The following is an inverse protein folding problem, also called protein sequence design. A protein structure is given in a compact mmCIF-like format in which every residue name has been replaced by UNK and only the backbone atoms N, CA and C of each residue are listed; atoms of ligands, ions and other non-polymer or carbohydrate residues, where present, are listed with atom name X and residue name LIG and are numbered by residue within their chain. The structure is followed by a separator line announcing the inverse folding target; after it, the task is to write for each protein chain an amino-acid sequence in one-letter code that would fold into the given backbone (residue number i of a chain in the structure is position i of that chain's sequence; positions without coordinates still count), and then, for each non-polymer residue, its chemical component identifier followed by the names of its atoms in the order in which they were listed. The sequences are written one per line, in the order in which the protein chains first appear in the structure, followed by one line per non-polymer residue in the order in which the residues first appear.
data_IF_787128158037
#
_entry.id   IF_787128158037
#
_cell.length_a   1.000
_cell.length_b   1.000
_cell.length_c   1.000
_cell.angle_alpha   90.00
_cell.angle_beta   90.00
_cell.angle_gamma   90.00
#
_symmetry.space_group_name_H-M   'P 1'
#
loop_
_entity.id
_entity.type
_entity.pdbx_description
1 polymer ?
#
# COMPACT_ATOMS: atom_id res chain seq x y z
N UNK A 1 -55.35 8.48 60.46
CA UNK A 1 -56.40 7.63 59.88
C UNK A 1 -56.19 7.84 58.16
N UNK A 2 -56.13 6.68 57.30
CA UNK A 2 -56.63 6.39 55.85
C UNK A 2 -54.80 6.70 55.11
N UNK A 3 -54.10 5.41 55.02
CA UNK A 3 -53.56 5.03 53.97
C UNK A 3 -54.76 5.54 52.41
N UNK A 4 -53.63 5.85 51.51
CA UNK A 4 -54.06 5.44 50.41
C UNK A 4 -52.94 5.53 49.43
N UNK A 5 -52.25 4.05 49.15
CA UNK A 5 -51.49 3.48 47.78
C UNK A 5 -52.05 4.11 46.35
N UNK A 6 -51.28 4.90 46.05
CA UNK A 6 -51.40 4.55 44.27
C UNK A 6 -50.17 3.95 43.67
N UNK A 7 -50.34 3.08 43.35
CA UNK A 7 -49.64 2.29 42.47
C UNK A 7 -48.71 3.11 41.57
N UNK A 8 -47.31 2.56 41.19
CA UNK A 8 -46.73 3.45 40.20
C UNK A 8 -46.60 2.36 39.08
N UNK A 9 -47.68 2.80 38.21
CA UNK A 9 -47.86 2.13 36.76
C UNK A 9 -46.49 2.27 36.15
N UNK A 10 -45.70 1.39 35.77
CA UNK A 10 -44.70 1.15 34.76
C UNK A 10 -45.74 1.20 33.71
N UNK A 11 -45.18 2.50 32.90
CA UNK A 11 -45.74 2.83 31.22
C UNK A 11 -43.97 2.72 30.97
N UNK A 12 -43.67 1.56 30.67
CA UNK A 12 -42.49 1.64 30.01
C UNK A 12 -42.36 1.91 28.44
N UNK A 13 -41.83 3.20 28.31
CA UNK A 13 -41.95 3.71 26.77
C UNK A 13 -40.97 2.76 26.40
N UNK A 14 -41.81 1.88 25.07
CA UNK A 14 -40.72 1.08 23.97
C UNK A 14 -39.95 1.90 23.24
N UNK A 15 -38.80 1.90 23.96
CA UNK A 15 -37.49 2.70 23.08
C UNK A 15 -37.64 1.94 22.38
N UNK A 16 -38.03 2.49 21.13
CA UNK A 16 -37.89 1.77 19.56
C UNK A 16 -36.13 1.99 19.79
N UNK A 17 -35.29 1.12 20.41
CA UNK A 17 -34.12 0.53 20.03
C UNK A 17 -33.95 0.67 18.21
N UNK A 18 -32.99 2.45 17.98
CA UNK A 18 -32.65 2.09 16.41
C UNK A 18 -31.68 0.83 16.70
N UNK A 19 -32.17 -0.07 16.04
CA UNK A 19 -32.09 -1.39 15.56
C UNK A 19 -30.30 -1.25 14.68
N UNK A 20 -28.94 -1.32 15.77
CA UNK A 20 -27.72 -0.99 15.31
C UNK A 20 -27.70 -1.62 14.15
N UNK A 21 -27.61 -1.52 12.92
CA UNK A 21 -26.65 -1.98 11.58
C UNK A 21 -26.32 -3.25 12.37
N UNK A 22 -26.84 -4.40 11.30
CA UNK A 22 -25.76 -5.76 11.61
C UNK A 22 -24.66 -5.39 11.79
N UNK A 23 -24.05 -5.39 12.68
CA UNK A 23 -22.61 -5.48 12.37
C UNK A 23 -21.83 -6.70 11.90
N UNK A 24 -21.89 -6.34 11.04
CA UNK A 24 -21.06 -7.67 9.85
C UNK A 24 -19.84 -7.86 10.17
N UNK A 25 -19.10 -8.86 10.04
CA UNK A 25 -17.83 -9.30 10.51
C UNK A 25 -17.02 -8.26 10.59
N UNK A 26 -16.56 -7.85 11.95
CA UNK A 26 -15.21 -6.47 11.63
C UNK A 26 -14.45 -7.65 11.12
N UNK A 27 -14.10 -7.30 10.15
CA UNK A 27 -12.71 -7.39 9.53
C UNK A 27 -11.50 -7.17 10.85
N UNK A 28 -10.92 -8.40 11.19
CA UNK A 28 -10.31 -7.90 12.58
C UNK A 28 -9.06 -7.37 11.75
N UNK A 29 -8.46 -6.89 12.89
CA UNK A 29 -6.56 -6.53 12.53
C UNK A 29 -5.79 -7.89 12.09
N UNK A 30 -4.77 -7.90 11.85
CA UNK A 30 -3.98 -8.73 11.66
C UNK A 30 -4.09 -10.33 12.33
N UNK A 31 -4.78 -11.14 11.92
CA UNK A 31 -5.15 -12.42 12.55
C UNK A 31 -4.45 -12.36 14.25
N UNK A 32 -5.70 -12.86 14.79
CA UNK A 32 -5.71 -13.32 16.24
C UNK A 32 -4.74 -14.62 16.57
N UNK A 33 -3.36 -14.57 15.84
CA UNK A 33 -2.65 -16.00 15.56
C UNK A 33 -1.30 -15.53 16.54
N UNK A 34 -1.14 -14.62 17.41
CA UNK A 34 -0.20 -14.99 18.37
C UNK A 34 1.67 -14.48 17.97
N UNK A 35 1.77 -13.78 16.68
CA UNK A 35 2.80 -13.78 15.88
C UNK A 35 3.42 -12.31 16.83
N UNK A 36 4.41 -12.54 17.36
CA UNK A 36 5.57 -11.73 18.06
C UNK A 36 6.03 -10.96 16.78
N UNK A 37 5.86 -10.01 16.57
CA UNK A 37 6.88 -9.56 14.82
C UNK A 37 8.09 -9.45 15.80
N UNK A 38 9.13 -10.35 15.00
CA UNK A 38 10.53 -10.12 15.46
C UNK A 38 10.67 -8.33 15.13
N UNK A 39 11.55 -7.49 16.15
CA UNK A 39 11.93 -6.62 15.96
C UNK A 39 13.33 -6.01 15.40
N UNK A 40 13.03 -6.15 14.05
CA UNK A 40 13.82 -6.11 12.75
C UNK A 40 14.60 -4.66 12.76
N UNK A 41 15.79 -4.08 13.23
CA UNK A 41 16.03 -2.78 13.34
C UNK A 41 16.75 -2.68 11.55
N UNK A 42 16.10 -1.04 11.10
CA UNK A 42 16.81 -0.50 9.68
C UNK A 42 17.98 -0.29 9.29
N UNK A 43 18.67 -1.11 8.27
CA UNK A 43 20.12 -1.30 8.19
C UNK A 43 20.59 0.08 7.78
N UNK A 44 19.45 0.83 7.41
CA UNK A 44 19.87 1.94 6.54
C UNK A 44 17.75 3.20 6.87
N UNK A 45 18.44 4.56 6.88
CA UNK A 45 17.16 5.14 7.08
C UNK A 45 17.47 6.50 6.53
N UNK A 46 16.59 6.87 5.76
CA UNK A 46 16.63 8.06 5.17
C UNK A 46 15.64 8.98 5.03
N UNK A 47 15.85 10.19 5.40
CA UNK A 47 14.32 10.91 5.26
C UNK A 47 14.86 12.42 4.14
N UNK A 48 13.73 12.75 3.78
CA UNK A 48 13.43 14.12 3.19
C UNK A 48 11.99 14.53 3.19
N UNK A 49 12.19 16.01 3.19
CA UNK A 49 10.54 16.92 3.00
C UNK A 49 10.73 17.96 2.40
N UNK A 50 9.19 18.05 2.05
CA UNK A 50 9.13 19.07 0.97
C UNK A 50 7.70 20.00 1.18
N UNK A 51 7.55 20.79 1.21
CA UNK A 51 6.61 21.73 2.20
C UNK A 51 5.71 20.89 2.98
N UNK A 52 4.87 20.01 3.01
CA UNK A 52 3.37 19.83 3.82
C UNK A 52 3.69 17.96 4.27
N UNK A 53 4.94 17.98 3.56
CA UNK A 53 5.25 16.18 2.97
C UNK A 53 6.78 15.64 3.98
N UNK A 54 6.44 15.09 4.67
CA UNK A 54 7.89 14.23 4.94
C UNK A 54 7.86 12.88 4.39
N UNK A 55 8.92 12.49 4.03
CA UNK A 55 9.07 10.82 3.44
C UNK A 55 10.12 10.07 4.54
N UNK A 56 9.91 9.16 5.14
CA UNK A 56 11.20 8.14 5.45
C UNK A 56 11.19 7.19 4.86
N UNK A 57 11.85 7.04 4.30
CA UNK A 57 12.70 5.43 3.46
C UNK A 57 13.46 4.15 4.75
N UNK A 58 12.74 3.10 4.67
CA UNK A 58 14.09 2.56 5.57
C UNK A 58 14.08 1.54 4.95
N UNK A 59 15.10 0.35 5.26
CA UNK A 59 15.51 -0.72 4.50
C UNK A 59 15.90 -2.14 5.48
N UNK A 60 15.44 -3.13 5.43
CA UNK A 60 15.99 -3.73 6.49
C UNK A 60 17.19 -4.14 6.47
N UNK A 61 17.49 -4.65 5.46
CA UNK A 61 19.13 -4.93 4.48
C UNK A 61 19.59 -4.24 3.32
N UNK A 62 20.69 -3.77 3.73
CA UNK A 62 21.87 -3.33 2.64
C UNK A 62 22.60 -4.33 1.85
N UNK A 63 22.41 -5.21 2.13
CA UNK A 63 23.67 -6.28 1.45
C UNK A 63 22.68 -7.84 1.09
N UNK A 64 22.31 -7.83 -0.05
CA UNK A 64 21.43 -9.00 -1.05
C UNK A 64 21.91 -9.91 -1.17
N UNK A 65 21.34 -10.77 -1.35
CA UNK A 65 21.97 -12.05 -1.82
C UNK A 65 21.69 -11.92 -3.39
N UNK A 66 22.55 -12.64 -4.26
CA UNK A 66 22.08 -12.22 -5.89
C UNK A 66 21.37 -13.60 -6.31
N UNK A 67 21.34 -14.81 -5.50
CA UNK A 67 20.21 -15.45 -5.62
C UNK A 67 18.80 -15.51 -5.55
N UNK A 68 18.70 -14.79 -5.18
CA UNK A 68 16.93 -14.05 -4.95
C UNK A 68 16.93 -12.71 -4.12
N UNK A 69 17.45 -11.62 -4.80
CA UNK A 69 17.71 -10.42 -3.77
C UNK A 69 15.99 -10.29 -3.94
N UNK A 70 15.86 -9.62 -2.52
CA UNK A 70 14.80 -8.86 -2.04
C UNK A 70 15.49 -7.61 -0.95
N UNK A 71 14.40 -6.56 -1.63
CA UNK A 71 14.50 -5.47 -0.86
C UNK A 71 13.06 -5.47 0.60
N UNK A 72 13.38 -6.00 1.34
CA UNK A 72 13.09 -5.38 2.36
C UNK A 72 12.49 -3.72 3.18
N UNK A 73 11.43 -3.34 2.61
CA UNK A 73 11.44 -1.85 3.17
C UNK A 73 10.10 -1.57 3.72
N UNK A 74 10.51 -0.29 4.48
CA UNK A 74 9.48 0.43 5.02
C UNK A 74 9.49 2.00 4.55
N UNK A 75 8.33 2.42 4.00
CA UNK A 75 8.34 3.84 3.61
C UNK A 75 7.14 4.73 4.36
N UNK A 76 6.96 5.80 5.31
CA UNK A 76 6.53 6.06 5.97
C UNK A 76 5.69 7.71 5.33
N UNK A 77 5.14 8.20 5.26
CA UNK A 77 4.61 9.42 5.06
C UNK A 77 4.03 10.56 5.87
N UNK A 78 4.55 11.30 6.33
CA UNK A 78 4.34 11.90 7.48
C UNK A 78 3.55 13.43 7.06
N UNK A 79 2.31 14.22 7.50
CA UNK A 79 2.10 14.90 7.57
C UNK A 79 2.27 16.35 8.29
N UNK A 80 3.49 17.09 8.14
CA UNK A 80 4.66 17.96 8.73
C UNK A 80 3.69 19.21 8.58
N UNK A 81 2.89 19.38 7.72
CA UNK A 81 1.37 21.06 7.63
C UNK A 81 1.26 21.14 8.29
N UNK A 82 -0.14 21.87 8.34
CA UNK A 82 -1.36 22.36 8.79
C UNK A 82 -2.30 22.12 8.28
N UNK A 83 -2.60 21.33 6.86
CA UNK A 83 -3.98 21.09 6.23
C UNK A 83 -4.00 19.85 6.14
N UNK A 84 -5.24 19.10 6.16
CA UNK A 84 -5.50 17.71 5.70
C UNK A 84 -4.75 17.68 4.31
N UNK A 85 -3.89 16.41 3.76
CA UNK A 85 -4.21 16.03 2.47
C UNK A 85 -4.35 14.29 1.85
N UNK A 86 -4.64 14.34 0.91
CA UNK A 86 -5.09 12.72 0.27
C UNK A 86 -3.78 11.83 0.23
N UNK A 87 -3.59 10.85 0.42
CA UNK A 87 -2.74 9.92 0.12
C UNK A 87 -3.29 9.18 -1.05
N UNK A 88 -2.87 9.31 -2.23
CA UNK A 88 -3.21 8.54 -3.47
C UNK A 88 -1.85 7.27 -3.84
N UNK A 89 -1.94 6.64 -3.13
CA UNK A 89 -0.86 5.81 -3.41
C UNK A 89 -1.53 4.33 -2.92
N UNK A 90 -1.64 2.80 -3.47
CA UNK A 90 -1.86 1.73 -3.18
C UNK A 90 -1.22 1.11 -1.99
N UNK A 91 0.43 1.57 -2.32
CA UNK A 91 1.21 1.02 -1.60
C UNK A 91 1.00 1.56 -0.07
N UNK A 92 0.19 1.49 0.01
CA UNK A 92 0.08 2.12 1.65
C UNK A 92 -1.78 1.16 2.30
N UNK A 93 -1.83 0.25 1.50
CA UNK A 93 -2.86 -0.30 1.50
C UNK A 93 -2.31 -1.80 0.81
N UNK A 94 -2.28 -1.82 0.09
CA UNK A 94 -1.51 -3.07 -0.99
C UNK A 94 -0.12 -4.00 -0.46
N UNK A 95 0.64 -2.48 -0.37
CA UNK A 95 2.16 -3.06 0.02
C UNK A 95 3.10 -2.02 -1.28
N UNK A 96 4.53 -2.50 -0.04
CA UNK A 96 5.63 -1.83 -1.23
C UNK A 96 6.03 -2.11 -2.12
N UNK A 97 5.26 -3.04 -2.62
CA UNK A 97 5.43 -3.40 -4.08
C UNK A 97 5.02 -2.33 -5.19
N UNK A 98 3.70 -2.03 -4.85
CA UNK A 98 2.97 -0.56 -5.47
C UNK A 98 4.11 0.49 -5.54
N UNK A 99 5.24 0.68 -4.83
CA UNK A 99 6.37 1.40 -5.01
C UNK A 99 7.07 1.42 -6.17
N UNK A 100 7.33 0.56 -7.20
CA UNK A 100 8.17 0.10 -8.05
C UNK A 100 7.24 0.74 -9.60
N UNK A 101 6.37 0.98 -9.53
CA UNK A 101 5.67 2.04 -10.64
C UNK A 101 6.11 2.89 -10.60
N UNK A 102 7.08 3.41 -11.56
CA UNK A 102 7.65 4.82 -12.08
C UNK A 102 6.13 6.26 -12.29
N UNK A 103 5.38 5.38 -12.53
CA UNK A 103 4.57 6.33 -13.12
C UNK A 103 3.26 6.99 -12.20
N UNK A 104 3.87 6.44 -11.07
CA UNK A 104 2.44 6.95 -9.86
C UNK A 104 3.15 8.40 -9.22
N UNK A 105 2.40 8.69 -8.27
CA UNK A 105 3.15 9.77 -7.36
C UNK A 105 3.89 9.21 -6.55
N UNK A 106 3.72 8.24 -5.85
CA UNK A 106 4.71 7.77 -5.21
C UNK A 106 5.80 6.23 -5.52
N UNK A 107 7.16 6.18 -5.60
CA UNK A 107 7.92 5.57 -6.65
C UNK A 107 9.10 5.41 -5.77
N UNK A 108 9.77 4.05 -5.80
CA UNK A 108 11.40 3.76 -5.46
C UNK A 108 11.53 4.09 -6.82
N UNK A 109 12.71 4.14 -6.88
CA UNK A 109 13.93 4.30 -7.80
C UNK A 109 15.22 3.45 -7.14
N UNK A 110 15.23 2.26 -8.28
CA UNK A 110 16.62 1.52 -7.72
C UNK A 110 17.31 1.23 -9.14
N UNK A 111 18.47 1.00 -9.25
CA UNK A 111 19.40 0.98 -10.37
C UNK A 111 21.08 0.57 -9.82
N UNK A 112 21.48 0.49 -10.65
CA UNK A 112 22.94 0.16 -10.62
C UNK A 112 23.70 2.11 -10.27
N UNK A 113 24.58 2.07 -9.76
CA UNK A 113 25.24 3.68 -9.34
C UNK A 113 25.98 3.97 -10.90
N UNK A 114 25.71 5.49 -11.31
CA UNK A 114 26.12 5.87 -12.03
C UNK A 114 24.70 5.57 -13.53
N UNK A 115 24.09 4.70 -12.92
CA UNK A 115 23.24 4.51 -14.50
C UNK A 115 21.57 4.99 -14.46
N UNK A 116 21.03 5.28 -15.40
CA UNK A 116 19.45 5.72 -15.28
C UNK A 116 18.93 4.33 -13.89
N UNK A 117 18.33 4.88 -13.53
CA UNK A 117 17.60 3.74 -12.66
C UNK A 117 16.47 2.48 -13.36
N UNK A 118 16.69 1.76 -12.76
CA UNK A 118 16.43 0.29 -13.98
C UNK A 118 14.48 0.16 -13.54
N UNK A 119 14.00 0.40 -14.98
CA UNK A 119 12.34 -0.19 -14.94
C UNK A 119 11.99 -1.04 -14.07
N UNK A 120 10.99 -1.29 -13.66
CA UNK A 120 10.27 -2.67 -13.54
C UNK A 120 10.20 -3.26 -14.71
N UNK A 121 10.35 -4.71 -14.51
CA UNK A 121 10.27 -5.72 -15.18
C UNK A 121 9.34 -6.60 -14.63
N UNK A 122 7.87 -6.52 -14.62
CA UNK A 122 7.20 -7.90 -13.73
C UNK A 122 7.81 -9.15 -14.46
N UNK A 123 8.27 -10.11 -13.74
CA UNK A 123 8.68 -11.71 -14.31
C UNK A 123 6.97 -12.00 -14.44
N UNK A 124 6.95 -11.87 -16.18
CA UNK A 124 6.18 -12.05 -17.10
C UNK A 124 5.32 -13.39 -17.03
N UNK A 125 6.12 -14.52 -16.07
CA UNK A 125 6.22 -15.67 -15.98
C UNK A 125 5.58 -16.12 -14.76
N UNK A 126 5.21 -15.12 -13.93
CA UNK A 126 4.42 -15.15 -12.88
C UNK A 126 2.49 -15.64 -12.98
N UNK A 127 2.13 -15.27 -13.79
CA UNK A 127 0.96 -15.75 -14.28
C UNK A 127 0.48 -17.39 -14.09
N UNK A 128 0.11 -18.08 -12.91
CA UNK A 128 -0.84 -19.48 -13.15
C UNK A 128 -1.45 -19.33 -14.48
N UNK A 129 -1.67 -20.96 -15.16
CA UNK A 129 -2.48 -21.28 -16.19
C UNK A 129 -3.69 -20.47 -15.64
N UNK A 130 -4.60 -20.32 -16.54
CA UNK A 130 -6.40 -20.25 -16.31
C UNK A 130 -6.91 -21.14 -15.94
N UNK A 131 -6.40 -21.78 -15.67
CA UNK A 131 -7.07 -23.03 -14.89
C UNK A 131 -6.91 -23.00 -13.51
N UNK A 132 -5.98 -22.31 -12.65
CA UNK A 132 -5.64 -22.10 -11.59
C UNK A 132 -6.82 -21.16 -10.78
N UNK A 133 -6.91 -19.82 -12.04
CA UNK A 133 -7.37 -18.70 -11.41
C UNK A 133 -8.65 -19.04 -10.49
N UNK A 134 -9.02 -18.32 -9.12
CA UNK A 134 -10.14 -17.83 -8.97
C UNK A 134 -11.57 -17.68 -9.25
N UNK A 135 -12.27 -18.94 -9.50
CA UNK A 135 -13.62 -18.55 -9.92
C UNK A 135 -13.82 -18.29 -11.45
N UNK A 136 -14.49 -17.40 -11.85
CA UNK A 136 -14.40 -17.00 -13.76
C UNK A 136 -13.67 -15.94 -13.71
N UNK A 137 -12.32 -15.53 -13.03
CA UNK A 137 -11.89 -14.27 -13.46
C UNK A 137 -10.76 -14.56 -14.76
N UNK A 138 -10.33 -15.76 -14.90
CA UNK A 138 -9.32 -15.78 -16.23
C UNK A 138 -10.74 -15.64 -17.16
N UNK A 139 -12.25 -16.45 -17.18
CA UNK A 139 -13.63 -16.04 -18.19
C UNK A 139 -12.92 -14.41 -18.50
N UNK A 140 -13.43 -13.48 -17.21
CA UNK A 140 -13.79 -12.05 -16.98
C UNK A 140 -12.53 -11.38 -17.86
N UNK A 141 -11.27 -12.26 -17.47
CA UNK A 141 -10.40 -11.30 -18.04
C UNK A 141 -10.07 -11.22 -19.76
N UNK A 142 -10.52 -12.59 -20.30
CA UNK A 142 -10.34 -12.84 -22.04
C UNK A 142 -11.76 -12.22 -22.26
N UNK A 143 -12.77 -12.45 -21.91
CA UNK A 143 -13.72 -12.25 -22.73
C UNK A 143 -14.63 -10.78 -22.69
N UNK A 144 -14.00 -10.02 -21.09
CA UNK A 144 -14.75 -8.92 -21.45
C UNK A 144 -13.40 -7.63 -21.50
N UNK A 145 -12.64 -7.51 -22.06
CA UNK A 145 -11.28 -7.26 -21.65
C UNK A 145 -11.70 -5.89 -20.51
N UNK A 146 -12.00 -6.56 -19.21
CA UNK A 146 -12.65 -5.58 -18.28
C UNK A 146 -11.01 -4.52 -17.78
N UNK A 147 -11.46 -3.17 -17.82
CA UNK A 147 -10.46 -2.48 -18.16
C UNK A 147 -9.83 -2.34 -16.20
N UNK A 148 -10.64 -2.61 -15.48
CA UNK A 148 -10.45 -2.80 -13.77
C UNK A 148 -9.50 -4.13 -13.72
N UNK A 149 -9.84 -5.14 -14.41
CA UNK A 149 -9.12 -6.14 -14.22
C UNK A 149 -7.23 -6.34 -14.97
N UNK A 150 -7.80 -5.23 -16.04
CA UNK A 150 -6.34 -5.00 -16.93
C UNK A 150 -5.66 -3.92 -16.06
N UNK A 151 -6.11 -3.00 -15.54
CA UNK A 151 -5.40 -2.15 -14.67
C UNK A 151 -5.07 -2.54 -13.01
N UNK A 152 -5.95 -3.86 -12.16
CA UNK A 152 -5.34 -4.17 -11.07
C UNK A 152 -4.23 -5.07 -12.19
N UNK A 153 -4.21 -5.52 -12.74
CA UNK A 153 -2.71 -6.37 -13.25
C UNK A 153 -2.04 -5.55 -14.00
N UNK A 154 -2.08 -4.59 -14.51
CA UNK A 154 -0.85 -3.36 -14.42
C UNK A 154 -0.13 -2.77 -13.24
N UNK A 155 -1.01 -2.79 -12.24
CA UNK A 155 -0.80 -2.18 -10.81
C UNK A 155 -0.22 -2.91 -9.60
N UNK A 156 0.09 -4.15 -10.17
CA UNK A 156 0.33 -5.44 -8.87
C UNK A 156 -0.61 -6.18 -8.05
N UNK A 157 -1.85 -5.55 -8.73
CA UNK A 157 -2.98 -5.85 -7.97
C UNK A 157 -3.46 -7.52 -7.14
N UNK A 158 -2.38 -8.13 -7.31
CA UNK A 158 -2.70 -9.73 -6.83
C UNK A 158 -3.45 -9.58 -5.12
N UNK A 159 -3.16 -8.29 -4.69
CA UNK A 159 -3.93 -7.99 -3.07
C UNK A 159 -5.17 -7.36 -3.42
N UNK A 160 -5.07 -6.17 -4.70
CA UNK A 160 -6.18 -5.13 -5.18
C UNK A 160 -7.14 -6.15 -5.77
N UNK A 161 -6.51 -7.71 -6.52
CA UNK A 161 -8.01 -8.48 -6.80
C UNK A 161 -8.31 -9.12 -5.94
N UNK A 162 -7.24 -9.30 -5.25
CA UNK A 162 -8.06 -10.38 -3.92
C UNK A 162 -9.25 -9.52 -3.27
N UNK A 163 -9.11 -7.98 -2.99
CA UNK A 163 -9.96 -7.11 -2.24
C UNK A 163 -11.07 -7.02 -2.97
N UNK A 164 -11.00 -6.96 -4.15
CA UNK A 164 -12.35 -6.59 -4.93
C UNK A 164 -13.48 -7.84 -5.17
N UNK A 165 -12.55 -9.38 -5.42
CA UNK A 165 -12.84 -10.38 -5.18
C UNK A 165 -13.77 -10.66 -4.09
N UNK A 166 -12.78 -11.05 -2.74
CA UNK A 166 -13.43 -10.93 -1.45
C UNK A 166 -14.21 -10.23 -0.54
N UNK A 167 -14.23 -9.13 -1.08
CA UNK A 167 -14.66 -8.06 -0.11
C UNK A 167 -15.57 -7.17 -0.56
N UNK A 168 -16.20 -7.27 -2.36
CA UNK A 168 -17.04 -6.72 -2.79
C UNK A 168 -16.68 -4.94 -2.71
N UNK A 169 -15.51 -4.86 -2.17
CA UNK A 169 -15.27 -3.08 -2.15
C UNK A 169 -15.68 -2.32 -3.47
N UNK A 170 -16.00 -1.54 -3.22
CA UNK A 170 -15.69 -0.41 -4.62
C UNK A 170 -14.37 0.44 -4.21
N UNK A 171 -13.87 0.08 -5.45
CA UNK A 171 -12.75 1.65 -5.50
C UNK A 171 -12.51 2.27 -4.57
N UNK A 172 -12.08 3.08 -3.33
CA UNK A 172 -12.24 4.47 -2.83
C UNK A 172 -11.20 4.54 -3.65
N UNK A 173 -11.45 5.93 -4.90
CA UNK A 173 -10.85 6.22 -6.05
C UNK A 173 -10.18 7.46 -4.65
N UNK A 174 -9.92 7.82 -3.61
CA UNK A 174 -9.31 8.41 -2.44
C UNK A 174 -8.91 7.87 -1.53
N UNK A 175 -7.32 7.54 -1.61
CA UNK A 175 -7.11 6.76 -0.23
C UNK A 175 -7.39 7.81 0.98
N UNK A 176 -6.32 7.36 1.98
CA UNK A 176 -6.72 7.82 3.48
C UNK A 176 -5.99 9.50 3.46
N UNK A 177 -7.32 10.44 3.85
CA UNK A 177 -6.88 11.49 4.09
C UNK A 177 -6.00 11.73 5.41
N UNK A 178 -4.66 12.28 5.54
CA UNK A 178 -3.97 12.56 6.93
C UNK A 178 -4.18 13.96 7.18
N UNK A 179 -4.47 13.90 8.88
CA UNK A 179 -4.58 15.36 9.86
C UNK A 179 -2.84 15.49 9.84
N UNK A 180 -2.66 17.20 9.97
CA UNK A 180 -1.83 17.45 10.47
C UNK A 180 -0.89 16.50 11.59
N UNK A 181 -0.14 16.08 11.43
CA UNK A 181 0.61 15.10 12.46
C UNK A 181 0.69 13.78 12.70
N UNK A 182 -0.54 13.27 11.93
CA UNK A 182 -0.37 12.10 11.58
C UNK A 182 0.64 11.26 10.39
N UNK A 183 0.82 10.26 10.56
CA UNK A 183 1.54 9.50 9.49
C UNK A 183 0.67 7.99 9.34
N UNK A 184 1.21 7.68 7.37
CA UNK A 184 0.79 6.22 7.46
C UNK A 184 1.81 5.51 6.75
N UNK A 185 2.10 4.61 6.93
CA UNK A 185 3.60 3.48 6.41
C UNK A 185 2.70 2.51 5.72
N UNK A 186 3.66 1.99 4.90
CA UNK A 186 3.29 0.46 3.96
C UNK A 186 3.05 -0.52 4.64
N UNK A 187 2.49 -1.45 4.36
CA UNK A 187 2.48 -2.60 4.92
C UNK A 187 3.50 -3.66 5.46
N UNK A 188 3.82 -4.12 6.13
CA UNK A 188 4.66 -5.09 6.21
C UNK A 188 4.31 -6.87 5.71
N UNK A 189 4.37 -7.08 4.36
CA UNK A 189 3.70 -8.26 3.27
C UNK A 189 4.94 -8.55 2.72
N UNK A 190 5.11 -9.55 3.16
CA UNK A 190 6.04 -10.33 2.16
C UNK A 190 5.51 -10.84 0.73
N UNK A 191 6.25 -10.66 -0.10
CA UNK A 191 5.79 -11.38 -1.33
C UNK A 191 5.78 -12.94 -2.20
N UNK A 192 4.44 -12.60 -2.39
CA UNK A 192 3.88 -14.22 -2.64
C UNK A 192 3.61 -14.35 -4.24
N UNK A 193 4.05 -14.96 -4.75
CA UNK A 193 3.80 -15.60 -6.46
C UNK A 193 2.13 -15.70 -6.54
N UNK A 194 1.74 -15.63 -7.33
CA UNK A 194 0.17 -15.77 -7.47
C UNK A 194 0.03 -17.30 -7.96
N UNK A 195 0.57 -18.05 -8.74
CA UNK A 195 0.98 -19.72 -8.62
C UNK A 195 0.92 -20.27 -7.47
N UNK A 196 2.02 -19.93 -6.17
CA UNK A 196 1.84 -20.42 -4.96
C UNK A 196 0.72 -20.00 -4.01
N UNK A 197 -0.32 -18.72 -4.60
CA UNK A 197 -1.36 -18.44 -3.86
C UNK A 197 -2.38 -19.02 -4.26
N UNK A 198 -3.01 -19.32 -5.52
CA UNK A 198 -3.84 -19.90 -6.59
C UNK A 198 -3.51 -21.54 -7.27
N UNK A 199 -2.53 -22.11 -7.37
CA UNK A 199 -2.02 -22.96 -7.51
C UNK A 199 -2.25 -24.02 -6.09
N UNK A 200 -0.65 -23.75 -6.12
CA UNK A 200 -0.77 -24.53 -4.86
C UNK A 200 -1.05 -24.18 -3.24
N UNK A 201 -1.83 -23.11 -3.38
CA UNK A 201 -2.51 -22.44 -2.14
C UNK A 201 -1.72 -22.65 -0.69
N UNK A 202 -0.48 -21.55 -0.80
CA UNK A 202 0.17 -21.84 0.23
C UNK A 202 0.07 -20.72 1.17
N UNK A 203 0.20 -21.05 2.35
CA UNK A 203 -0.17 -19.99 3.10
C UNK A 203 1.14 -18.36 3.14
N UNK A 204 0.34 -17.64 3.29
CA UNK A 204 1.15 -15.93 3.06
C UNK A 204 2.29 -16.56 3.69
N UNK A 205 3.59 -15.47 3.16
CA UNK A 205 4.71 -15.78 3.72
C UNK A 205 4.84 -14.92 5.08
N UNK A 206 5.56 -14.86 5.91
CA UNK A 206 5.68 -14.26 7.21
C UNK A 206 6.97 -12.86 6.36
N UNK A 207 6.05 -12.15 6.94
CA UNK A 207 7.10 -10.47 6.70
C UNK A 207 8.85 -10.59 7.86
N UNK A 208 9.68 -9.72 7.25
CA UNK A 208 10.72 -9.31 8.00
C UNK A 208 10.05 -8.34 8.75
N UNK A 209 10.03 -8.80 9.94
CA UNK A 209 9.59 -7.78 10.89
C UNK A 209 8.43 -6.80 10.59
N UNK A 210 9.06 -5.42 10.77
CA UNK A 210 7.74 -4.32 9.97
C UNK A 210 8.54 -4.05 8.49
N UNK A 211 8.79 -4.94 7.83
CA UNK A 211 9.60 -4.21 6.50
C UNK A 211 8.20 -5.34 5.90
N UNK A 212 8.09 -4.59 4.24
CA UNK A 212 7.46 -5.37 3.51
C UNK A 212 8.47 -5.81 2.15
N UNK A 213 7.97 -6.98 1.56
CA UNK A 213 9.28 -7.38 0.71
C UNK A 213 9.10 -6.79 -0.95
N UNK A 214 9.80 -6.83 -2.17
CA UNK A 214 10.11 -5.87 -3.36
C UNK A 214 10.81 -6.79 -3.77
N UNK A 215 10.90 -8.22 -4.26
CA UNK A 215 11.52 -9.13 -5.02
C UNK A 215 12.38 -8.36 -6.05
N UNK A 216 13.47 -8.56 -6.56
CA UNK A 216 14.14 -7.81 -7.65
C UNK A 216 14.63 -8.70 -8.50
N UNK A 217 13.88 -8.73 -9.76
CA UNK A 217 15.13 -10.25 -10.76
C UNK A 217 16.02 -9.67 -11.72
N UNK A 218 16.55 -10.55 -11.69
CA UNK A 218 17.99 -10.11 -13.36
C UNK A 218 18.57 -9.39 -12.51
N UNK A 219 19.02 -9.25 -11.20
CA UNK A 219 20.03 -8.20 -11.17
C UNK A 219 21.19 -8.64 -10.55
N UNK A 220 22.12 -8.26 -11.48
CA UNK A 220 24.03 -9.27 -11.24
C UNK A 220 24.10 -8.54 -9.65
N UNK A 221 25.58 -9.28 -9.28
CA UNK A 221 26.24 -8.81 -8.22
C UNK A 221 26.98 -7.58 -8.75
N UNK A 222 26.88 -6.44 -7.77
CA UNK A 222 27.40 -5.14 -7.85
C UNK A 222 27.01 -4.58 -7.04
N UNK A 223 26.87 -3.00 -7.23
CA UNK A 223 26.38 -1.78 -6.24
C UNK A 223 25.43 -0.75 -6.96
N UNK A 224 24.19 -0.72 -6.14
CA UNK A 224 23.29 -0.27 -6.59
C UNK A 224 22.39 0.78 -5.33
N UNK A 225 21.78 2.08 -6.02
CA UNK A 225 21.09 2.43 -5.53
C UNK A 225 19.31 2.76 -5.03
N UNK A 226 19.20 3.15 -4.01
CA UNK A 226 17.63 3.22 -3.89
C UNK A 226 17.45 4.11 -3.25
N UNK A 227 16.25 4.53 -3.40
CA UNK A 227 15.92 6.11 -2.83
C UNK A 227 14.06 5.98 -3.52
N UNK A 228 13.13 6.67 -2.17
CA UNK A 228 11.76 7.35 -2.51
C UNK A 228 11.65 8.53 -3.02
N UNK A 229 10.52 8.60 -4.40
CA UNK A 229 10.77 9.92 -5.24
C UNK A 229 9.00 9.75 -4.82
N UNK A 230 8.80 11.34 -4.34
CA UNK A 230 7.28 11.85 -4.59
C UNK A 230 7.02 12.96 -5.70
N UNK A 231 6.47 12.59 -6.73
CA UNK A 231 6.15 13.00 -7.68
C UNK A 231 4.84 13.40 -7.93
N UNK A 232 4.45 14.26 -7.26
CA UNK A 232 2.91 15.11 -7.78
C UNK A 232 3.14 16.53 -8.07
N UNK A 233 3.25 16.77 -9.47
CA UNK A 233 3.46 18.19 -10.29
C UNK A 233 2.13 18.76 -10.61
N UNK A 234 1.59 19.90 -10.92
CA UNK A 234 0.53 20.57 -11.25
C UNK A 234 0.65 20.14 -13.36
N UNK A 235 1.82 19.80 -13.68
CA UNK A 235 1.78 19.34 -15.09
C UNK A 235 1.15 18.02 -15.27
N UNK A 236 0.79 16.89 -14.38
CA UNK A 236 0.19 16.38 -14.41
C UNK A 236 -1.54 16.09 -14.70
N UNK A 237 -1.73 17.01 -14.17
CA UNK A 237 -3.87 17.65 -13.47
C UNK A 237 -4.03 17.76 -15.04
N UNK A 238 -5.16 17.32 -14.91
CA UNK A 238 -5.61 17.89 -16.35
C UNK A 238 -6.41 19.31 -16.31
N UNK A 239 -7.09 20.19 -17.46
CA UNK A 239 -6.97 21.69 -17.24
C UNK A 239 -8.31 21.94 -16.67
N UNK A 240 -9.20 20.94 -16.24
CA UNK A 240 -10.34 21.34 -15.25
C UNK A 240 -9.72 21.43 -14.42
N UNK A 241 -9.00 20.24 -13.72
CA UNK A 241 -8.59 20.44 -12.16
C UNK A 241 -7.62 21.68 -11.87
N UNK A 242 -6.63 22.12 -12.90
CA UNK A 242 -5.58 23.33 -12.73
C UNK A 242 -6.50 24.16 -12.37
N UNK A 243 -7.73 24.65 -12.96
CA UNK A 243 -8.31 25.57 -13.03
C UNK A 243 -9.62 25.68 -11.46
N UNK A 244 -9.73 24.06 -11.55
CA UNK A 244 -10.57 24.14 -10.01
C UNK A 244 -9.77 24.88 -8.66
N UNK A 245 -7.88 24.24 -8.44
CA UNK A 245 -7.26 24.13 -7.65
C UNK A 245 -6.30 25.83 -7.87
N UNK A 246 -6.37 26.65 -9.05
CA UNK A 246 -5.71 27.81 -9.04
C UNK A 246 -5.86 28.62 -7.68
N UNK A 247 -6.66 29.40 -7.43
CA UNK A 247 -7.10 29.75 -6.09
C UNK A 247 -6.65 29.31 -4.87
N UNK A 248 -5.96 28.18 -4.40
CA UNK A 248 -6.20 27.61 -3.29
C UNK A 248 -4.61 27.74 -2.57
N UNK A 249 -4.45 28.64 -1.89
CA UNK A 249 -2.71 29.03 -1.44
C UNK A 249 -2.12 28.44 -1.09
N UNK A 250 -0.78 28.14 -0.46
CA UNK A 250 0.71 27.64 -0.51
C UNK A 250 0.75 26.31 -1.11
N UNK A 251 1.46 25.49 -1.52
CA UNK A 251 1.69 24.25 -2.29
C UNK A 251 1.42 23.73 -1.46
N UNK A 252 -0.02 22.68 -2.15
CA UNK A 252 -0.84 21.40 -1.01
C UNK A 252 0.80 20.18 -1.34
N UNK A 253 0.60 19.27 -0.84
CA UNK A 253 1.04 18.06 -1.15
C UNK A 253 1.37 17.62 -2.78
N UNK A 254 0.55 18.02 -3.38
CA UNK A 254 -0.25 17.44 -4.50
C UNK A 254 0.94 18.62 -5.76
N UNK A 255 1.56 19.24 -5.17
CA UNK A 255 2.11 19.83 -6.03
C UNK A 255 3.84 20.19 -5.81
N UNK A 256 4.18 19.14 -4.63
CA UNK A 256 5.43 19.07 -4.69
C UNK A 256 5.91 18.03 -5.28
N UNK A 257 7.19 17.99 -5.53
CA UNK A 257 8.17 17.02 -6.24
C UNK A 257 9.60 16.94 -5.19
N UNK A 258 9.82 15.86 -5.01
CA UNK A 258 10.57 15.61 -4.12
C UNK A 258 11.37 13.84 -3.90
N UNK A 259 12.70 13.99 -3.45
CA UNK A 259 13.08 12.58 -3.14
C UNK A 259 13.89 12.20 -1.91
N UNK A 260 13.58 11.33 -1.89
CA UNK A 260 14.96 10.90 -0.16
C UNK A 260 16.59 10.49 -0.79
N UNK A 261 17.59 10.83 -0.37
CA UNK A 261 18.65 10.88 -0.36
C UNK A 261 18.85 9.21 -0.66
N UNK A 262 20.23 8.67 -1.74
CA UNK A 262 20.14 7.18 -1.93
C UNK A 262 20.86 6.76 -0.63
N UNK A 263 19.99 5.53 -0.66
CA UNK A 263 21.06 4.10 0.01
C UNK A 263 21.70 3.48 -0.76
N UNK A 264 22.73 2.72 -0.38
CA UNK A 264 23.44 1.80 -1.32
C UNK A 264 23.16 0.62 -0.86
N UNK A 265 22.88 -0.06 -1.81
CA UNK A 265 22.97 -1.03 -1.81
C UNK A 265 23.49 -2.35 -2.38
N UNK A 266 24.13 -3.03 -1.76
CA UNK A 266 25.28 -4.22 -2.54
C UNK A 266 24.52 -5.37 -2.50
N UNK A 267 24.79 -5.99 -4.02
CA UNK A 267 23.75 -7.68 -4.24
C UNK A 267 25.42 -8.14 -4.50
N UNK A 268 25.71 -9.02 -3.64
CA UNK A 268 26.60 -10.19 -3.32
C UNK A 268 26.44 -11.36 -4.34
N UNK A 269 27.66 -12.28 -4.29
CA UNK A 269 27.43 -13.44 -4.72
C UNK A 269 26.64 -14.19 -4.39
N UNK A 270 25.84 -15.56 -4.41
CA UNK A 270 25.23 -16.41 -3.59
C UNK A 270 25.91 -17.18 -2.18
#
# INVERSE_FOLDING_TARGET
MKKLLLAISLLAFAACKKQAEPSGPKLGAPEAGGYTREVVPAAATVTASSGPVKMTLQVAKTTLSSKYPSLWIKLTLENIGTTHFPVVDLAFEDGPMDLWYRHTTLKLEFGEVDKPPDDWNPNDEELPDADCWPGDSGKRFFADRDPALWYAFEQGGAQTLRRFIEEGVPTKMWGPMLKPGESITTPPYAYQTLFSVWCEKQPSPKPLGDFGEIPIYGTKPGKYRLRAVHKMGREDWDEGFKKAMADIGPPRPEDVTFATPWITITVSEP
#
